data_IF_370287747741
#
_entry.id   IF_370287747741
#
_cell.length_a   1.000
_cell.length_b   1.000
_cell.length_c   1.000
_cell.angle_alpha   90.00
_cell.angle_beta   90.00
_cell.angle_gamma   90.00
#
_symmetry.space_group_name_H-M   'P 1'
#
loop_
_entity.id
_entity.type
_entity.pdbx_description
1 polymer ?
#
# COMPACT_ATOMS: atom_id res chain seq x y z
N UNK A 1 -9.75 23.22 -9.75
CA UNK A 1 -9.28 22.79 -8.25
C UNK A 1 -7.97 21.94 -9.59
N UNK A 2 -6.83 22.33 -8.17
CA UNK A 2 -5.90 21.43 -8.87
C UNK A 2 -5.92 19.99 -8.28
N UNK A 3 -5.46 19.50 -9.21
CA UNK A 3 -5.55 17.59 -8.75
C UNK A 3 -4.11 17.27 -8.50
N UNK A 4 -3.94 16.29 -7.56
CA UNK A 4 -2.41 15.95 -6.95
C UNK A 4 -2.40 14.50 -7.20
N UNK A 5 -0.83 14.47 -7.90
CA UNK A 5 -0.55 12.92 -7.57
C UNK A 5 0.34 12.22 -6.61
N UNK A 6 0.44 11.39 -6.16
CA UNK A 6 0.85 10.78 -5.10
C UNK A 6 2.06 9.87 -5.45
N UNK A 7 3.08 10.37 -5.13
CA UNK A 7 4.12 9.23 -5.40
C UNK A 7 4.77 8.51 -4.06
N UNK A 8 4.31 7.01 -3.90
CA UNK A 8 5.18 6.30 -2.88
C UNK A 8 6.44 5.58 -2.89
N UNK A 9 7.38 6.18 -2.62
CA UNK A 9 8.56 5.61 -2.36
C UNK A 9 8.44 4.17 -1.81
N UNK A 10 9.96 3.21 -2.26
CA UNK A 10 10.12 2.23 -1.38
C UNK A 10 11.38 3.05 0.15
N UNK A 11 11.90 2.27 0.57
CA UNK A 11 11.91 2.94 1.62
C UNK A 11 12.39 2.05 3.01
N UNK A 12 11.73 0.38 3.38
CA UNK A 12 11.61 -0.63 4.28
C UNK A 12 10.95 -0.03 5.25
N UNK A 13 11.60 0.30 6.45
CA UNK A 13 10.82 0.90 7.74
C UNK A 13 10.59 2.07 7.11
N UNK A 14 11.28 3.19 6.86
CA UNK A 14 10.91 4.60 6.41
C UNK A 14 9.58 4.50 5.49
N UNK A 15 8.72 3.53 5.17
CA UNK A 15 7.86 3.38 4.52
C UNK A 15 6.55 3.67 4.85
N UNK A 16 6.87 3.17 6.15
CA UNK A 16 5.36 3.54 7.06
C UNK A 16 5.09 4.90 7.47
N UNK A 17 6.14 5.78 6.66
CA UNK A 17 5.66 7.11 7.11
C UNK A 17 4.68 7.68 6.50
N UNK A 18 5.07 6.86 5.32
CA UNK A 18 3.65 6.92 4.37
C UNK A 18 2.15 6.77 4.96
N UNK A 19 2.19 6.33 5.65
CA UNK A 19 0.90 5.59 6.41
C UNK A 19 0.49 7.02 7.22
N UNK A 20 1.51 7.64 7.82
CA UNK A 20 1.26 8.73 8.63
C UNK A 20 0.70 10.09 7.40
N UNK A 21 1.72 10.05 6.55
CA UNK A 21 1.21 10.94 5.30
C UNK A 21 -0.39 11.10 5.06
N UNK A 22 -0.75 9.28 4.88
CA UNK A 22 -2.20 9.45 4.09
C UNK A 22 -3.13 9.94 5.42
N UNK A 23 -2.78 9.82 6.33
CA UNK A 23 -3.70 9.85 7.40
C UNK A 23 -3.75 11.23 7.77
N UNK A 24 -2.88 12.15 7.38
CA UNK A 24 -2.62 13.48 7.44
C UNK A 24 -3.74 14.43 6.15
N UNK A 25 -3.39 13.63 4.99
CA UNK A 25 -4.38 13.28 4.12
C UNK A 25 -5.90 13.63 4.15
N UNK A 26 -6.17 12.11 4.87
CA UNK A 26 -7.62 12.14 5.40
C UNK A 26 -8.19 13.00 6.24
N UNK A 27 -7.08 13.28 7.21
CA UNK A 27 -7.75 14.40 8.38
C UNK A 27 -7.93 16.22 7.30
N UNK A 28 -7.05 16.03 6.22
CA UNK A 28 -7.59 17.17 5.77
C UNK A 28 -8.65 17.25 5.04
N UNK A 29 -8.56 16.31 4.51
CA UNK A 29 -10.06 15.87 3.19
C UNK A 29 -9.54 16.18 2.09
N UNK A 30 -8.09 16.12 1.75
CA UNK A 30 -7.14 15.76 0.35
C UNK A 30 -7.17 14.41 -0.22
N UNK A 31 -7.71 14.43 -1.32
CA UNK A 31 -8.10 12.98 -1.95
C UNK A 31 -6.89 12.97 -3.23
N UNK A 32 -5.88 12.10 -3.56
CA UNK A 32 -5.48 12.12 -4.37
C UNK A 32 -6.25 11.68 -5.99
N UNK A 33 -5.55 12.34 -6.82
CA UNK A 33 -6.25 12.19 -8.27
C UNK A 33 -5.48 10.86 -8.71
N UNK A 34 -4.50 10.61 -8.56
CA UNK A 34 -3.72 9.17 -8.49
C UNK A 34 -2.51 9.31 -7.93
N UNK A 35 -2.18 7.63 -7.83
CA UNK A 35 -1.09 7.11 -7.02
C UNK A 35 -0.09 6.33 -7.40
N UNK A 36 1.03 6.69 -7.35
CA UNK A 36 2.22 5.87 -8.04
C UNK A 36 3.31 5.20 -6.48
N UNK A 37 3.47 3.63 -6.43
CA UNK A 37 4.29 3.32 -5.88
C UNK A 37 5.09 2.55 -6.20
N UNK A 38 5.89 2.09 -5.09
CA UNK A 38 6.85 0.97 -5.53
C UNK A 38 7.79 0.30 -4.21
N UNK A 39 7.49 -0.76 -4.61
CA UNK A 39 7.91 -2.13 -3.27
C UNK A 39 6.88 -1.50 -1.73
N UNK A 40 7.34 -1.08 -0.81
CA UNK A 40 6.31 -1.04 0.52
C UNK A 40 5.48 0.15 0.06
N UNK A 41 5.93 1.46 -0.97
CA UNK A 41 4.83 2.19 -1.42
C UNK A 41 3.88 1.92 -1.92
N UNK A 42 4.10 0.33 -3.02
CA UNK A 42 3.01 0.14 -3.92
C UNK A 42 1.94 -0.50 -2.46
N UNK A 43 2.37 -1.49 -1.30
CA UNK A 43 1.25 -1.83 -1.03
C UNK A 43 0.54 -0.98 -0.10
N UNK A 44 1.51 -0.20 0.32
CA UNK A 44 0.19 1.07 1.08
C UNK A 44 -0.43 1.88 0.09
N UNK A 45 0.39 2.32 -1.12
CA UNK A 45 -0.58 3.19 -2.16
C UNK A 45 -1.90 2.32 -2.77
N UNK A 46 -1.99 0.55 -2.56
CA UNK A 46 -2.78 -0.14 -3.80
C UNK A 46 -3.53 -0.09 -2.57
N UNK A 47 -3.51 -0.53 -1.41
CA UNK A 47 -4.68 -0.41 0.03
C UNK A 47 -5.29 0.85 -0.25
N UNK A 48 -4.96 2.00 0.24
CA UNK A 48 -5.05 3.50 -0.07
C UNK A 48 -5.96 3.85 -1.36
N UNK A 49 -5.73 3.60 -2.23
CA UNK A 49 -6.66 3.58 -3.63
C UNK A 49 -7.77 2.73 -3.53
N UNK A 50 -7.96 1.62 -2.77
CA UNK A 50 -8.68 1.02 -3.08
C UNK A 50 -9.68 1.20 -1.93
N UNK A 51 -9.70 2.31 -0.87
CA UNK A 51 -10.55 2.50 -0.50
C UNK A 51 -9.94 2.25 0.89
N UNK A 52 -8.83 1.99 1.47
CA UNK A 52 -8.47 1.92 2.71
C UNK A 52 -7.77 2.88 3.55
N UNK A 53 -8.30 3.34 4.55
CA UNK A 53 -8.07 4.50 4.66
C UNK A 53 -6.77 4.90 6.13
N UNK A 54 -5.95 5.75 5.88
CA UNK A 54 -4.81 5.72 6.22
C UNK A 54 -4.48 5.19 7.83
N UNK A 55 -6.02 5.58 8.67
CA UNK A 55 -6.21 4.87 10.27
C UNK A 55 -6.04 3.57 10.10
N UNK A 56 -7.14 3.04 8.75
CA UNK A 56 -7.01 1.50 8.65
C UNK A 56 -5.53 0.67 8.59
N UNK A 57 -4.58 1.26 7.72
CA UNK A 57 -3.63 1.16 7.42
C UNK A 57 -2.80 1.15 8.71
N UNK A 58 -2.77 2.44 9.17
CA UNK A 58 -2.44 2.19 11.22
C UNK A 58 -2.34 0.64 12.02
N UNK A 59 -3.44 0.81 12.07
CA UNK A 59 -4.17 -0.28 12.92
C UNK A 59 -3.92 -1.99 11.93
N UNK A 60 -3.67 -1.84 10.56
CA UNK A 60 -2.94 -3.26 9.72
C UNK A 60 -1.93 -3.48 10.63
N UNK A 61 -0.95 -2.59 10.67
CA UNK A 61 0.39 -2.58 10.75
C UNK A 61 0.72 -2.78 12.06
N UNK A 62 -0.28 -2.47 13.14
CA UNK A 62 -0.09 -3.30 14.79
C UNK A 62 -0.57 -4.55 14.22
N UNK A 63 -1.69 -5.06 13.76
CA UNK A 63 -2.26 -6.30 13.53
C UNK A 63 -1.10 -7.20 13.36
N UNK A 64 -0.61 -6.69 11.62
CA UNK A 64 0.33 -7.81 11.41
C UNK A 64 1.76 -7.90 12.16
N UNK A 65 2.04 -6.62 12.55
CA UNK A 65 3.36 -6.37 12.86
C UNK A 65 4.44 -6.20 12.29
N UNK A 66 5.09 -5.23 12.25
CA UNK A 66 6.18 -4.49 11.93
C UNK A 66 6.95 -5.98 10.86
N UNK A 67 7.96 -6.74 11.58
CA UNK A 67 7.79 -8.12 10.88
C UNK A 67 7.68 -8.51 10.19
N UNK A 68 6.49 -9.32 10.09
CA UNK A 68 5.67 -9.47 8.79
C UNK A 68 4.75 -8.81 8.02
N UNK A 69 4.86 -7.54 8.31
CA UNK A 69 4.96 -6.45 7.15
C UNK A 69 6.06 -6.74 6.10
N UNK A 70 7.70 -6.70 6.76
CA UNK A 70 8.68 -6.40 6.58
C UNK A 70 8.75 -7.95 5.49
N UNK A 71 8.52 -9.11 6.14
CA UNK A 71 9.09 -10.11 5.05
C UNK A 71 7.87 -10.31 3.82
N UNK A 72 6.66 -10.15 3.99
CA UNK A 72 6.12 -9.75 2.73
C UNK A 72 6.82 -8.95 1.75
N UNK A 73 6.80 -7.70 2.22
CA UNK A 73 7.87 -7.19 1.50
C UNK A 73 8.66 -7.42 0.69
N UNK A 74 9.54 -7.90 1.39
CA UNK A 74 10.94 -8.42 1.28
C UNK A 74 10.86 -9.50 -0.15
N UNK A 75 9.90 -10.95 0.98
CA UNK A 75 9.68 -11.80 -0.34
C UNK A 75 8.80 -11.44 -1.85
N UNK A 76 8.92 -10.06 -1.83
CA UNK A 76 8.32 -9.48 -3.18
C UNK A 76 9.75 -9.01 -3.85
N UNK A 77 10.35 -8.67 -3.42
CA UNK A 77 11.22 -7.78 -3.51
C UNK A 77 12.91 -8.43 -3.72
N UNK A 78 13.40 -9.41 -3.29
CA UNK A 78 14.65 -10.28 -2.96
C UNK A 78 14.32 -11.16 -3.75
N UNK A 79 13.12 -11.56 -4.21
CA UNK A 79 12.87 -13.19 -4.74
C UNK A 79 12.54 -13.56 -5.89
N UNK A 80 12.29 -12.32 -6.34
CA UNK A 80 11.74 -11.76 -7.88
C UNK A 80 12.05 -13.23 -8.67
N UNK A 81 13.47 -13.39 -8.70
CA UNK A 81 13.97 -14.39 -9.78
C UNK A 81 13.15 -15.97 -9.28
N UNK A 82 12.58 -16.54 -8.60
CA UNK A 82 11.54 -16.80 -8.41
C UNK A 82 10.53 -17.17 -7.77
N UNK A 83 9.69 -16.11 -8.59
CA UNK A 83 8.90 -15.28 -8.15
C UNK A 83 7.37 -16.04 -8.44
N UNK A 84 7.03 -17.23 -9.06
CA UNK A 84 6.25 -17.62 -8.70
C UNK A 84 5.58 -18.18 -7.42
N UNK A 85 6.25 -18.39 -6.52
CA UNK A 85 6.37 -18.70 -5.04
C UNK A 85 5.84 -17.50 -4.22
N UNK A 86 6.60 -16.44 -4.27
CA UNK A 86 6.79 -15.38 -3.37
C UNK A 86 6.00 -14.20 -3.35
N UNK A 87 5.40 -14.06 -4.50
CA UNK A 87 4.16 -13.24 -4.51
C UNK A 87 2.65 -13.77 -3.80
N UNK A 88 2.98 -15.11 -3.51
CA UNK A 88 1.78 -15.14 -3.09
C UNK A 88 1.17 -14.98 -1.39
N UNK A 89 2.30 -14.53 -1.19
CA UNK A 89 1.68 -13.59 0.32
C UNK A 89 1.45 -12.38 0.06
N UNK A 90 1.96 -11.80 -0.69
CA UNK A 90 1.60 -10.33 -0.99
C UNK A 90 -0.39 -10.23 -1.44
N UNK A 91 -0.29 -11.29 -2.70
CA UNK A 91 -0.99 -11.29 -3.12
C UNK A 91 -2.69 -11.75 -2.66
N UNK A 92 -2.09 -13.30 -1.52
CA UNK A 92 -3.11 -13.29 -0.57
C UNK A 92 -3.75 -12.01 0.41
N UNK A 93 -2.76 -11.95 1.02
CA UNK A 93 -2.90 -10.46 1.74
C UNK A 93 -3.66 -9.47 0.80
N UNK A 94 -3.78 -9.06 0.25
CA UNK A 94 -4.30 -7.79 -0.45
C UNK A 94 -5.20 -8.56 -1.02
N UNK A 95 -5.72 -9.55 -1.26
CA UNK A 95 -6.70 -10.56 -1.97
C UNK A 95 -7.80 -10.16 -0.81
N UNK A 96 -7.22 -10.61 0.93
CA UNK A 96 -8.25 -10.62 1.67
C UNK A 96 -8.16 -9.08 2.43
N UNK A 97 -7.66 -8.15 1.68
CA UNK A 97 -7.85 -6.78 2.72
C UNK A 97 -8.77 -5.88 2.02
N UNK A 98 -8.84 -6.15 0.56
CA UNK A 98 -8.90 -5.19 -0.73
C UNK A 98 -10.45 -5.99 -1.32
N UNK A 99 -11.94 -5.66 -1.61
CA UNK A 99 -12.23 -6.01 -2.61
C UNK A 99 -12.05 -5.99 -4.00
N UNK A 100 -11.20 -5.34 -4.16
CA UNK A 100 -11.22 -4.51 -5.67
C UNK A 100 -10.25 -6.17 -6.66
N UNK A 101 -10.47 -6.05 -7.53
CA UNK A 101 -9.53 -7.41 -8.16
C UNK A 101 -8.96 -7.02 -9.49
N UNK A 102 -9.50 -5.95 -10.27
CA UNK A 102 -8.81 -5.47 -10.55
C UNK A 102 -8.13 -3.67 -10.59
N UNK A 103 -7.41 -3.14 -11.54
CA UNK A 103 -7.18 -1.86 -10.85
C UNK A 103 -8.28 -0.88 -11.18
N UNK A 104 -9.18 -1.21 -12.06
CA UNK A 104 -10.06 -0.24 -12.83
C UNK A 104 -11.27 -0.48 -11.73
N UNK A 105 -10.95 -1.17 -10.39
CA UNK A 105 -12.09 -0.96 -9.42
C UNK A 105 -11.61 -0.16 -8.56
N UNK A 106 -10.38 -0.39 -8.22
CA UNK A 106 -9.78 1.02 -7.55
C UNK A 106 -10.39 2.22 -7.60
N UNK A 107 -10.80 2.95 -6.00
CA UNK A 107 -11.27 4.19 -6.03
C UNK A 107 -10.39 5.39 -6.60
N UNK A 108 -8.79 5.19 -6.75
CA UNK A 108 -8.14 5.98 -6.78
C UNK A 108 -6.78 4.97 -7.98
N UNK A 109 -7.09 5.79 -9.55
CA UNK A 109 -6.14 4.76 -10.05
C UNK A 109 -4.81 4.75 -9.75
N UNK A 110 -4.30 4.25 -9.58
CA UNK A 110 -2.92 3.21 -8.99
C UNK A 110 -1.75 3.02 -10.47
#
# INVERSE_FOLDING_TARGET
MKRIGLALGAGGAKGLSHIAFLQALDELGVRPAVIAGTSIGAVIGGLYAAGVSGARLEQLVKEIGFRDLYKIVLDFSILSNSAIFKGQGVEHFLYREIPARTFEELEIPL
#
